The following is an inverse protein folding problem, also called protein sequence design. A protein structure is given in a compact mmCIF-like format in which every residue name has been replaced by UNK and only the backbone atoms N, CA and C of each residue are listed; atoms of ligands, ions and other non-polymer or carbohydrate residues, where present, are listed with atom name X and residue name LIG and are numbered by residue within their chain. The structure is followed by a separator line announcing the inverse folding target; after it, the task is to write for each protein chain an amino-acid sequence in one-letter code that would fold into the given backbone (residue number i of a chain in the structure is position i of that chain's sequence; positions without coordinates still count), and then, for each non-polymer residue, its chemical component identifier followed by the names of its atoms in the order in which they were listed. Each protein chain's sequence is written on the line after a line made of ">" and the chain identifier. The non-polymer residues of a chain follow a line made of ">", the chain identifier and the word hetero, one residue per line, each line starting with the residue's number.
data_IF_566435989344
#
_entry.id   IF_566435989344
#
_cell.length_a   1.000
_cell.length_b   1.000
_cell.length_c   1.000
_cell.angle_alpha   90.00
_cell.angle_beta   90.00
_cell.angle_gamma   90.00
#
_symmetry.space_group_name_H-M   'P 1'
#
loop_
_entity.id
_entity.type
_entity.pdbx_description
1 polymer ?
#
# COMPACT_ATOMS: atom_id res chain seq x y z
N UNK A 1 10.64 6.21 24.28
CA UNK A 1 9.09 7.31 23.78
C UNK A 1 9.25 6.60 22.51
N UNK A 2 8.31 6.19 21.84
CA UNK A 2 8.93 5.45 20.44
C UNK A 2 9.50 6.80 19.32
N UNK A 3 10.64 6.36 19.03
CA UNK A 3 10.73 7.36 18.12
C UNK A 3 10.23 7.55 16.72
N UNK A 4 9.85 6.40 16.72
CA UNK A 4 9.08 6.70 15.28
C UNK A 4 7.78 7.06 15.31
N UNK A 5 7.07 7.60 16.16
CA UNK A 5 5.85 7.71 16.14
C UNK A 5 6.16 9.45 16.15
N UNK A 6 5.70 9.96 15.17
CA UNK A 6 5.23 11.84 14.86
C UNK A 6 3.80 12.11 15.65
N UNK A 7 4.13 13.40 16.44
CA UNK A 7 3.23 13.57 17.03
C UNK A 7 2.88 14.67 16.30
N UNK A 8 1.54 15.42 16.92
CA UNK A 8 1.01 16.56 16.46
C UNK A 8 1.47 17.74 16.59
N UNK A 9 2.30 18.21 17.51
CA UNK A 9 3.24 19.40 17.51
C UNK A 9 4.14 18.96 16.19
N UNK A 10 4.93 18.13 15.88
CA UNK A 10 5.67 17.76 15.08
C UNK A 10 5.58 17.95 13.88
N UNK A 11 4.17 17.63 13.48
CA UNK A 11 3.08 17.79 12.22
C UNK A 11 2.69 19.11 12.22
N UNK A 12 2.41 19.64 13.02
CA UNK A 12 1.83 21.73 13.12
C UNK A 12 3.62 22.09 12.89
N UNK A 13 4.76 21.97 13.70
CA UNK A 13 6.00 22.39 13.32
C UNK A 13 6.38 22.59 11.81
N UNK A 14 6.37 20.84 11.02
CA UNK A 14 6.32 21.03 9.63
C UNK A 14 5.64 21.66 9.16
N UNK A 15 4.31 21.82 8.99
CA UNK A 15 3.25 22.33 8.36
C UNK A 15 3.63 23.61 8.12
N UNK A 16 4.10 24.60 9.54
CA UNK A 16 4.68 25.62 9.39
C UNK A 16 6.02 26.09 8.41
N UNK A 17 6.49 24.74 9.08
CA UNK A 17 7.86 25.28 8.48
C UNK A 17 7.51 25.57 6.38
N UNK A 18 7.05 24.37 6.16
CA UNK A 18 6.79 24.30 4.63
C UNK A 18 6.14 25.77 4.32
N UNK A 19 5.28 26.10 5.18
CA UNK A 19 4.35 27.39 4.60
C UNK A 19 5.47 28.51 4.96
N UNK A 20 6.49 28.95 5.27
CA UNK A 20 7.42 29.98 5.61
C UNK A 20 8.21 29.81 4.19
N UNK A 21 8.84 28.36 4.08
CA UNK A 21 9.60 28.27 2.66
C UNK A 21 9.52 28.34 1.82
N UNK A 22 7.88 27.99 1.26
CA UNK A 22 6.90 28.23 0.42
C UNK A 22 7.57 27.12 -1.04
N UNK A 23 7.13 25.95 -0.44
CA UNK A 23 7.84 24.78 -1.35
C UNK A 23 9.45 24.87 -2.10
N UNK A 24 10.29 24.42 -0.54
CA UNK A 24 11.37 24.01 -0.64
C UNK A 24 12.15 22.76 -0.80
N UNK A 25 12.65 23.08 -1.48
CA UNK A 25 13.31 21.63 -2.91
C UNK A 25 14.66 21.01 -1.92
N UNK A 26 15.30 21.75 -0.83
CA UNK A 26 16.06 21.08 0.18
C UNK A 26 15.48 20.62 0.94
N UNK A 27 15.53 19.51 1.69
CA UNK A 27 14.90 19.18 2.66
C UNK A 27 15.61 18.68 3.96
N UNK A 28 17.16 19.17 4.09
CA UNK A 28 17.74 19.28 4.95
C UNK A 28 17.61 21.45 5.74
N UNK A 29 17.67 21.77 4.95
CA UNK A 29 16.44 23.26 5.52
C UNK A 29 15.82 23.06 6.21
N UNK A 30 14.89 21.96 5.65
CA UNK A 30 12.99 21.63 6.35
C UNK A 30 13.89 20.84 7.56
N UNK A 31 14.57 20.20 7.44
CA UNK A 31 15.27 18.83 8.87
C UNK A 31 15.69 20.27 9.68
N UNK A 32 16.42 21.04 9.63
CA UNK A 32 17.09 21.82 10.69
C UNK A 32 16.42 22.90 11.07
N UNK A 33 15.09 23.51 9.94
CA UNK A 33 13.96 24.31 10.95
C UNK A 33 13.30 23.72 11.57
N UNK A 34 12.67 22.17 11.18
CA UNK A 34 12.04 21.61 11.99
C UNK A 34 12.20 21.58 13.27
N UNK A 35 13.79 21.28 14.27
CA UNK A 35 14.20 21.43 15.06
C UNK A 35 13.58 20.33 16.33
N UNK A 36 13.10 19.31 15.59
CA UNK A 36 12.56 18.02 16.43
C UNK A 36 13.42 16.98 16.07
N UNK A 37 14.74 16.79 15.63
CA UNK A 37 15.92 15.84 15.78
C UNK A 37 15.22 14.82 14.74
N UNK A 38 14.50 15.32 13.70
CA UNK A 38 13.58 14.38 12.48
C UNK A 38 14.85 14.44 11.49
N UNK A 39 15.37 13.59 10.45
CA UNK A 39 16.29 13.91 9.40
C UNK A 39 15.15 14.45 7.89
N UNK A 40 16.02 14.92 7.02
CA UNK A 40 14.97 15.23 6.23
C UNK A 40 14.66 14.42 5.12
N UNK A 41 14.94 13.32 5.42
CA UNK A 41 14.00 12.07 4.72
C UNK A 41 12.61 12.04 5.20
N UNK A 42 13.03 12.08 6.69
CA UNK A 42 12.04 11.69 7.90
C UNK A 42 10.70 12.79 7.37
N UNK A 43 11.17 14.41 7.17
CA UNK A 43 10.05 15.52 6.78
C UNK A 43 9.64 15.51 5.41
N UNK A 44 10.47 14.99 4.56
CA UNK A 44 10.31 14.32 3.09
C UNK A 44 8.85 13.87 3.17
N UNK A 45 9.00 12.39 3.53
CA UNK A 45 8.23 11.01 3.66
C UNK A 45 7.27 12.07 4.93
N UNK A 46 6.73 12.84 5.77
CA UNK A 46 5.98 13.07 6.52
C UNK A 46 5.29 14.14 5.90
N UNK A 47 5.97 15.52 5.65
CA UNK A 47 5.15 15.91 4.62
C UNK A 47 4.91 15.28 3.31
N UNK A 48 5.35 14.62 2.37
CA UNK A 48 4.48 14.03 1.31
C UNK A 48 3.25 13.43 1.75
N UNK A 49 3.63 13.00 2.29
CA UNK A 49 2.77 11.78 2.87
C UNK A 49 1.63 12.29 3.66
N UNK A 50 2.09 12.34 5.02
CA UNK A 50 1.57 12.76 5.82
C UNK A 50 0.37 14.31 5.85
N UNK A 51 1.31 15.23 5.73
CA UNK A 51 0.58 16.31 5.92
C UNK A 51 0.41 17.29 4.88
N UNK A 52 1.09 16.94 3.29
CA UNK A 52 0.93 18.06 2.12
C UNK A 52 -0.29 18.36 1.59
N UNK A 53 -0.31 19.89 1.98
CA UNK A 53 -1.71 20.36 1.57
C UNK A 53 -2.32 19.71 0.27
N UNK A 54 -3.87 19.30 0.38
CA UNK A 54 -4.10 18.74 -0.72
C UNK A 54 -3.94 17.26 -1.17
N UNK A 55 -3.55 16.46 -0.18
CA UNK A 55 -3.70 15.05 -0.04
C UNK A 55 -4.35 14.31 0.80
N UNK A 56 -5.96 14.09 0.95
CA UNK A 56 -6.43 13.63 1.97
C UNK A 56 -6.23 12.30 2.11
N UNK A 57 -5.94 12.10 3.59
CA UNK A 57 -6.08 10.82 3.80
C UNK A 57 -6.99 10.43 4.73
N UNK A 58 -7.49 8.82 4.95
CA UNK A 58 -8.49 8.59 5.61
C UNK A 58 -9.99 8.35 5.11
N UNK A 59 -11.21 8.71 5.78
CA UNK A 59 -12.10 7.95 5.29
C UNK A 59 -13.10 8.34 3.99
N UNK A 60 -13.48 7.26 3.12
CA UNK A 60 -14.22 8.58 1.90
C UNK A 60 -15.08 8.46 2.25
N UNK A 61 -15.90 9.58 1.53
CA UNK A 61 -17.03 10.09 1.84
C UNK A 61 -18.08 9.29 0.51
N UNK A 62 -19.37 9.38 1.30
CA UNK A 62 -20.55 8.99 0.36
C UNK A 62 -20.18 9.59 -0.97
N UNK A 63 -20.47 10.78 -1.29
CA UNK A 63 -20.40 12.10 -1.98
C UNK A 63 -19.28 11.62 -2.86
N UNK A 64 -18.01 10.93 -2.42
CA UNK A 64 -16.64 10.72 -3.15
C UNK A 64 -16.74 9.54 -3.92
N UNK A 65 -17.32 8.39 -2.97
CA UNK A 65 -17.83 7.32 -4.01
C UNK A 65 -18.77 7.21 -5.23
N UNK A 66 -19.47 8.04 -4.85
CA UNK A 66 -20.91 8.65 -5.99
C UNK A 66 -20.02 9.52 -7.18
N UNK A 67 -19.14 10.22 -6.80
CA UNK A 67 -18.58 10.70 -8.08
C UNK A 67 -17.57 9.84 -8.63
N UNK A 68 -16.76 8.77 -7.64
CA UNK A 68 -16.11 7.73 -8.98
C UNK A 68 -16.90 6.55 -9.57
N UNK A 69 -18.00 6.64 -9.00
CA UNK A 69 -19.02 5.20 -9.53
C UNK A 69 -19.93 5.91 -10.80
N UNK A 70 -20.25 7.29 -10.82
CA UNK A 70 -20.70 8.16 -11.96
C UNK A 70 -19.75 8.11 -13.34
N UNK A 71 -18.16 8.18 -12.93
CA UNK A 71 -17.08 8.78 -13.56
C UNK A 71 -17.17 7.28 -14.81
N UNK A 72 -16.65 5.98 -13.52
CA UNK A 72 -16.44 4.87 -14.12
C UNK A 72 -18.10 4.71 -14.90
N UNK A 73 -19.47 4.65 -14.45
CA UNK A 73 -20.56 4.52 -15.66
C UNK A 73 -20.74 5.08 -17.23
N UNK A 74 -20.34 6.46 -16.45
CA UNK A 74 -20.84 7.59 -17.94
C UNK A 74 -19.85 7.25 -18.92
N UNK A 75 -18.73 6.82 -18.35
CA UNK A 75 -17.39 6.23 -19.68
C UNK A 75 -18.14 4.71 -20.30
N UNK A 76 -17.40 5.39 -21.99
CA UNK A 76 -17.34 4.40 -22.42
C UNK A 76 -16.17 2.97 -22.53
N UNK A 77 -14.90 3.69 -21.91
CA UNK A 77 -13.79 3.12 -21.87
C UNK A 77 -14.08 1.98 -20.74
N UNK A 78 -13.58 0.64 -20.88
CA UNK A 78 -13.07 -0.91 -20.30
C UNK A 78 -12.21 -1.42 -20.58
N UNK A 79 -11.14 -1.54 -19.49
CA UNK A 79 -11.47 -0.82 -18.01
C UNK A 79 -11.15 1.06 -18.17
N UNK A 80 -11.66 1.36 -17.02
CA UNK A 80 -11.33 3.22 -17.23
C UNK A 80 -10.06 3.17 -16.78
N UNK A 81 -9.58 4.06 -17.13
CA UNK A 81 -8.04 4.54 -16.84
C UNK A 81 -7.44 6.13 -16.36
N UNK A 82 -9.00 6.92 -17.09
CA UNK A 82 -8.99 8.07 -16.63
C UNK A 82 -9.13 8.67 -15.16
N UNK A 83 -8.33 7.90 -14.23
CA UNK A 83 -8.21 8.39 -13.14
C UNK A 83 -7.62 10.08 -12.31
N UNK A 84 -6.77 10.04 -13.08
CA UNK A 84 -6.24 11.13 -12.94
C UNK A 84 -7.30 12.46 -12.69
N UNK A 85 -8.14 12.65 -14.04
CA UNK A 85 -8.98 13.18 -14.23
C UNK A 85 -10.34 13.48 -13.27
N UNK A 86 -10.57 12.65 -12.43
CA UNK A 86 -11.28 12.69 -11.40
C UNK A 86 -10.28 13.69 -10.08
N UNK A 87 -9.07 14.65 -9.93
CA UNK A 87 -8.70 14.95 -8.86
C UNK A 87 -9.24 16.44 -8.56
N UNK A 88 -9.74 16.76 -9.73
CA UNK A 88 -10.11 18.30 -10.17
C UNK A 88 -12.03 18.16 -8.99
N UNK A 89 -12.27 16.91 -9.29
CA UNK A 89 -13.83 16.66 -8.78
C UNK A 89 -13.54 15.90 -7.28
N UNK A 90 -12.51 15.48 -7.32
CA UNK A 90 -12.60 15.02 -5.50
C UNK A 90 -11.25 15.49 -4.73
N UNK A 91 -11.24 17.16 -4.33
CA UNK A 91 -9.92 17.32 -3.84
C UNK A 91 -9.09 16.70 -2.69
N UNK A 92 -8.20 16.72 -2.77
CA UNK A 92 -7.23 16.05 -1.48
C UNK A 92 -7.49 14.76 -1.83
N UNK A 93 -8.00 14.28 -3.36
CA UNK A 93 -7.95 12.43 -3.62
C UNK A 93 -7.01 12.91 -4.80
N UNK A 94 -5.69 11.87 -5.26
CA UNK A 94 -4.90 11.65 -5.89
C UNK A 94 -5.65 10.41 -6.65
N UNK A 95 -5.27 10.37 -8.14
CA UNK A 95 -6.05 9.19 -9.14
C UNK A 95 -5.60 7.99 -8.36
N UNK A 96 -4.09 7.93 -7.97
CA UNK A 96 -3.77 6.62 -7.46
C UNK A 96 -4.88 5.80 -6.54
N UNK A 97 -5.17 7.03 -5.30
CA UNK A 97 -5.74 6.74 -4.35
C UNK A 97 -7.24 6.50 -5.27
N UNK A 98 -7.72 7.14 -6.32
CA UNK A 98 -8.99 7.01 -6.37
C UNK A 98 -9.28 5.78 -7.22
N UNK A 99 -8.30 5.17 -8.25
CA UNK A 99 -8.23 4.01 -8.57
C UNK A 99 -8.17 2.54 -7.47
N UNK A 100 -7.47 2.99 -6.69
CA UNK A 100 -7.51 1.87 -5.62
C UNK A 100 -8.77 1.64 -4.71
N UNK A 101 -9.38 3.02 -4.49
CA UNK A 101 -10.78 3.02 -4.09
C UNK A 101 -11.72 2.33 -4.79
N UNK A 102 -11.94 2.25 -6.64
CA UNK A 102 -12.62 1.80 -7.32
C UNK A 102 -12.08 -0.11 -7.02
N UNK A 103 -11.02 -0.23 -7.70
CA UNK A 103 -10.69 -2.05 -7.43
C UNK A 103 -10.82 -2.56 -6.32
N UNK A 104 -10.85 -1.85 -5.07
CA UNK A 104 -10.58 -2.30 -4.12
C UNK A 104 -12.29 -2.55 -3.10
N UNK A 105 -13.08 -1.69 -3.62
CA UNK A 105 -14.44 -1.33 -2.80
C UNK A 105 -15.70 -1.01 -3.68
N UNK A 106 -15.70 -0.06 -4.42
CA UNK A 106 -16.55 0.32 -5.27
C UNK A 106 -17.17 -0.39 -6.99
N UNK A 107 -16.40 -1.37 -7.16
CA UNK A 107 -16.66 -2.14 -8.17
C UNK A 107 -17.59 -3.21 -8.23
N UNK A 108 -18.69 -3.19 -8.72
CA UNK A 108 -19.88 -3.92 -8.55
C UNK A 108 -19.71 -5.54 -8.88
N UNK A 109 -18.49 -5.58 -9.15
CA UNK A 109 -17.73 -7.27 -9.40
C UNK A 109 -17.15 -8.12 -8.77
N UNK A 110 -17.05 -7.06 -6.88
CA UNK A 110 -16.19 -7.41 -6.07
C UNK A 110 -17.46 -8.52 -5.31
N UNK A 111 -17.03 -9.35 -4.98
CA UNK A 111 -17.50 -10.16 -3.43
C UNK A 111 -17.42 -9.76 -2.40
N UNK A 112 -18.09 -9.14 -1.38
CA UNK A 112 -18.31 -8.82 -0.46
C UNK A 112 -19.02 -9.76 0.98
N UNK A 113 -18.95 -11.36 0.28
CA UNK A 113 -19.16 -11.89 1.59
C UNK A 113 -17.91 -11.95 2.36
N UNK A 114 -18.29 -12.86 3.66
CA UNK A 114 -16.97 -12.73 4.17
C UNK A 114 -15.92 -14.41 3.97
N UNK A 115 -14.52 -14.36 4.36
CA UNK A 115 -14.40 -15.64 3.65
C UNK A 115 -14.74 -16.74 4.19
N UNK A 116 -15.06 -17.94 3.52
CA UNK A 116 -15.24 -18.90 3.94
C UNK A 116 -14.33 -20.16 4.31
N UNK A 117 -14.24 -21.13 5.08
CA UNK A 117 -13.27 -22.06 5.55
C UNK A 117 -12.95 -22.84 3.94
N UNK A 118 -13.61 -22.98 3.16
CA UNK A 118 -13.45 -23.46 1.56
C UNK A 118 -12.55 -22.41 1.13
N UNK A 119 -12.90 -21.06 1.09
CA UNK A 119 -11.96 -19.74 0.87
C UNK A 119 -10.68 -20.15 1.49
N UNK A 120 -10.68 -20.71 2.66
CA UNK A 120 -9.23 -20.33 3.83
C UNK A 120 -8.48 -21.59 2.66
N UNK A 121 -9.41 -22.45 2.69
CA UNK A 121 -8.09 -23.83 2.39
C UNK A 121 -8.16 -23.75 0.56
N UNK A 122 -8.63 -22.80 -0.03
CA UNK A 122 -8.15 -22.85 -1.56
C UNK A 122 -7.35 -21.45 -1.68
N UNK A 123 -7.45 -20.97 -0.96
CA UNK A 123 -6.15 -19.22 -0.63
C UNK A 123 -5.09 -20.06 0.25
N UNK A 124 -4.62 -21.10 1.04
CA UNK A 124 -3.60 -22.17 1.04
C UNK A 124 -3.21 -22.94 -0.20
N UNK A 125 -3.78 -23.01 -0.70
CA UNK A 125 -3.61 -24.09 -1.54
C UNK A 125 -2.63 -23.04 -2.62
N UNK A 126 -3.40 -22.69 -3.16
CA UNK A 126 -3.26 -21.29 -3.79
C UNK A 126 -1.93 -20.81 -3.61
N UNK A 127 -1.76 -20.33 -2.36
CA UNK A 127 -0.33 -19.12 -1.92
C UNK A 127 0.60 -20.71 -2.03
N UNK A 128 0.43 -22.26 -1.88
CA UNK A 128 1.60 -22.94 -2.11
C UNK A 128 2.26 -23.25 -3.44
N UNK A 129 1.17 -23.42 -4.43
CA UNK A 129 1.17 -23.20 -5.77
C UNK A 129 1.92 -22.07 -6.45
N UNK A 130 1.60 -20.73 -5.89
CA UNK A 130 1.77 -19.47 -6.71
C UNK A 130 2.63 -18.67 -5.70
N UNK A 131 2.79 -18.99 -4.40
CA UNK A 131 3.27 -18.13 -3.23
C UNK A 131 2.79 -16.73 -3.23
N UNK A 132 3.34 -15.34 -3.28
CA UNK A 132 3.01 -13.80 -3.24
C UNK A 132 2.80 -13.48 -4.68
N UNK A 133 1.97 -14.19 -5.57
CA UNK A 133 1.29 -13.58 -6.67
C UNK A 133 0.03 -13.43 -6.73
N UNK A 134 -0.21 -12.22 -5.12
CA UNK A 134 -1.47 -12.15 -4.98
C UNK A 134 -2.78 -12.21 -6.16
N UNK A 135 -2.51 -10.71 -7.55
CA UNK A 135 -3.57 -10.61 -8.78
C UNK A 135 -3.45 -12.38 -9.37
N UNK A 136 -2.27 -13.03 -9.46
CA UNK A 136 -2.63 -14.29 -10.22
C UNK A 136 -3.96 -15.19 -9.25
N UNK A 137 -3.18 -15.31 -8.14
CA UNK A 137 -4.30 -15.81 -7.30
C UNK A 137 -5.89 -15.53 -7.02
N UNK A 138 -6.06 -14.24 -7.16
CA UNK A 138 -7.27 -13.79 -7.29
C UNK A 138 -8.22 -13.92 -8.39
N UNK A 139 -6.63 -14.15 -9.65
CA UNK A 139 -7.40 -14.30 -10.91
C UNK A 139 -7.75 -15.56 -11.26
N UNK A 140 -7.31 -16.43 -10.64
CA UNK A 140 -7.24 -17.88 -10.97
C UNK A 140 -7.93 -18.83 -10.16
N UNK A 141 -8.03 -18.22 -9.01
CA UNK A 141 -8.81 -19.33 -7.98
C UNK A 141 -10.34 -18.65 -7.05
N UNK A 142 -10.25 -17.25 -7.79
CA UNK A 142 -10.91 -16.21 -7.01
C UNK A 142 -11.85 -15.53 -7.89
N UNK A 143 -11.85 -16.01 -9.74
CA UNK A 143 -12.38 -15.22 -10.79
C UNK A 143 -12.14 -13.89 -10.72
N UNK A 144 -11.31 -13.21 -9.94
CA UNK A 144 -11.18 -12.07 -10.36
C UNK A 144 -12.60 -11.68 -9.14
N UNK A 145 -13.56 -11.73 -8.31
CA UNK A 145 -14.35 -11.23 -7.69
C UNK A 145 -13.71 -10.86 -6.33
N UNK A 146 -12.66 -11.42 -5.82
CA UNK A 146 -11.52 -11.05 -4.81
C UNK A 146 -10.33 -10.61 -4.80
N UNK A 147 -10.35 -9.30 -5.10
CA UNK A 147 -9.21 -7.91 -5.00
C UNK A 147 -7.65 -8.88 -4.87
N UNK A 148 -6.81 -8.12 -5.18
CA UNK A 148 -5.76 -8.56 -4.85
C UNK A 148 -5.43 -8.66 -3.26
N UNK A 149 -5.90 -7.10 -2.97
CA UNK A 149 -5.58 -6.60 -1.21
C UNK A 149 -6.44 -7.60 -0.42
N UNK A 150 -7.59 -7.88 -0.81
CA UNK A 150 -8.96 -8.88 -0.36
C UNK A 150 -8.38 -10.36 0.53
N UNK A 151 -7.26 -10.84 -0.66
CA UNK A 151 -6.18 -12.22 -0.95
C UNK A 151 -5.48 -11.91 0.41
N UNK A 152 -4.68 -11.02 0.10
CA UNK A 152 -2.97 -10.48 1.02
C UNK A 152 -3.54 -10.15 2.13
N UNK A 153 -4.96 -9.69 2.17
CA UNK A 153 -5.32 -8.91 3.83
C UNK A 153 -5.41 -10.29 4.77
N UNK A 154 -6.65 -11.68 3.56
CA UNK A 154 -7.49 -12.54 4.63
C UNK A 154 -5.66 -13.51 4.26
N UNK A 155 -4.41 -13.58 4.09
CA UNK A 155 -3.29 -14.35 4.32
C UNK A 155 -2.54 -13.72 5.47
N UNK A 156 -2.94 -13.02 5.91
CA UNK A 156 -1.83 -12.37 6.74
C UNK A 156 -3.02 -11.89 8.47
N UNK A 157 -4.10 -12.17 8.07
CA UNK A 157 -5.69 -12.23 9.54
C UNK A 157 -5.15 -13.58 10.24
N UNK A 158 -5.32 -12.99 11.18
CA UNK A 158 -5.15 -14.04 12.50
C UNK A 158 -6.19 -15.68 12.67
N UNK A 159 -7.24 -15.08 11.92
CA UNK A 159 -8.33 -16.10 11.73
C UNK A 159 -8.05 -17.04 10.38
N UNK A 160 -7.26 -16.76 9.32
CA UNK A 160 -6.97 -17.51 8.54
C UNK A 160 -5.62 -18.44 9.27
N UNK A 161 -4.46 -17.62 9.77
CA UNK A 161 -3.85 -18.03 10.88
C UNK A 161 -3.98 -19.01 11.48
N UNK A 162 -5.20 -18.91 12.47
CA UNK A 162 -5.27 -19.92 13.62
C UNK A 162 -6.04 -21.15 12.86
N UNK A 163 -6.52 -21.02 12.14
CA UNK A 163 -7.42 -22.32 10.81
C UNK A 163 -6.17 -22.71 10.55
N UNK A 164 -5.82 -22.51 9.30
CA UNK A 164 -4.39 -23.00 8.97
C UNK A 164 -3.49 -24.06 10.16
N UNK A 165 -3.26 -23.35 10.91
CA UNK A 165 -2.50 -23.78 11.96
C UNK A 165 -3.30 -25.06 12.66
N UNK A 166 -4.91 -24.87 12.93
CA UNK A 166 -5.33 -26.23 13.59
C UNK A 166 -5.58 -27.17 12.26
N UNK A 167 -5.91 -26.69 11.43
CA UNK A 167 -5.85 -28.00 10.22
C UNK A 167 -4.44 -28.92 10.09
N UNK A 168 -3.88 -27.99 10.16
CA UNK A 168 -1.80 -28.23 9.35
C UNK A 168 -1.03 -28.80 10.09
N UNK A 169 -1.16 -27.96 11.03
CA UNK A 169 -0.46 -27.82 12.48
C UNK A 169 0.94 -26.57 12.29
N UNK A 170 1.82 -26.75 12.90
CA UNK A 170 2.64 -25.58 13.35
C UNK A 170 3.30 -25.25 12.45
N UNK A 171 3.53 -25.72 11.41
CA UNK A 171 4.63 -25.50 10.28
C UNK A 171 3.84 -25.37 9.23
N UNK A 172 2.38 -25.18 8.99
CA UNK A 172 2.08 -25.09 7.08
C UNK A 172 2.21 -23.44 6.48
N UNK A 173 2.78 -22.45 7.61
CA UNK A 173 2.75 -21.63 7.04
C UNK A 173 4.27 -21.02 7.35
N UNK A 174 5.30 -21.59 7.91
CA UNK A 174 6.37 -21.26 8.65
C UNK A 174 7.59 -21.45 7.73
N UNK A 175 7.40 -20.61 6.44
CA UNK A 175 8.25 -20.76 5.68
C UNK A 175 8.35 -18.94 5.21
N UNK A 176 7.57 -18.32 6.39
CA UNK A 176 7.36 -17.12 5.43
C UNK A 176 8.35 -15.58 6.59
N UNK A 177 9.01 -16.20 7.76
CA UNK A 177 9.68 -15.49 8.44
C UNK A 177 11.40 -15.35 7.94
N UNK A 178 11.46 -16.40 7.10
CA UNK A 178 13.16 -16.22 6.46
C UNK A 178 13.41 -15.56 5.51
N UNK A 179 12.08 -15.24 4.88
CA UNK A 179 11.96 -14.21 3.83
C UNK A 179 12.56 -12.70 4.22
N UNK A 180 11.92 -11.91 5.32
CA UNK A 180 11.90 -10.64 5.88
C UNK A 180 13.75 -10.44 5.70
N UNK A 181 14.64 -11.54 5.52
CA UNK A 181 16.02 -10.66 5.63
C UNK A 181 17.18 -10.51 4.58
N UNK A 182 16.37 -10.06 3.30
CA UNK A 182 17.09 -9.97 2.02
C UNK A 182 16.50 -8.97 1.18
N UNK A 183 15.10 -8.47 1.35
CA UNK A 183 15.23 -7.19 0.77
C UNK A 183 15.82 -5.62 1.46
N UNK A 184 16.45 -5.61 2.30
CA UNK A 184 16.75 -4.50 2.91
C UNK A 184 18.19 -4.30 3.26
N UNK A 185 18.88 -4.41 2.27
CA UNK A 185 20.15 -3.66 2.11
C UNK A 185 20.93 -3.64 0.34
N UNK A 186 20.40 -2.52 -0.02
CA UNK A 186 21.84 -1.84 -1.27
C UNK A 186 23.56 -1.91 -0.46
N UNK A 187 24.25 -2.26 -1.04
CA UNK A 187 25.26 -1.53 -1.43
C UNK A 187 26.07 -2.71 -1.50
N UNK A 188 27.26 -2.15 -2.81
CA UNK A 188 28.93 -2.33 -3.10
C UNK A 188 28.93 -3.62 -4.21
N UNK A 189 29.19 -2.90 -5.54
CA UNK A 189 30.33 -3.56 -6.10
C UNK A 189 31.18 -4.85 -6.20
N UNK A 190 31.93 -5.35 -7.21
CA UNK A 190 32.50 -6.09 -7.55
C UNK A 190 33.57 -5.94 -6.92
N UNK A 191 34.23 -7.65 -6.51
CA UNK A 191 35.80 -7.74 -7.11
C UNK A 191 36.03 -8.37 -8.47
N UNK A 192 37.34 -7.30 -9.05
CA UNK A 192 37.64 -8.16 -10.52
C UNK A 192 38.24 -9.43 -10.64
N UNK A 193 38.25 -10.45 -11.16
CA UNK A 193 38.87 -11.60 -11.47
C UNK A 193 40.37 -11.50 -12.69
N UNK A 194 41.14 -11.55 -11.82
CA UNK A 194 42.60 -11.37 -12.28
C UNK A 194 42.77 -12.40 -13.53
N UNK A 195 42.91 -11.76 -14.79
CA UNK A 195 43.30 -13.00 -15.42
C UNK A 195 44.80 -13.34 -15.45
N UNK A 196 45.08 -14.38 -15.20
CA UNK A 196 46.39 -15.09 -15.61
C UNK A 196 46.75 -15.52 -16.94
N UNK A 197 47.89 -15.39 -17.08
CA UNK A 197 48.41 -15.74 -18.36
C UNK A 197 48.81 -17.02 -18.62
N UNK A 198 48.86 -18.34 -19.01
CA UNK A 198 49.66 -19.25 -20.29
C UNK A 198 49.09 -19.12 -21.25
#
# INVERSE_FOLDING_TARGET
>A
VDAWKWTKDEDHCLAEVMKRLNRPLDWEIVACEHGRGRTAKDCHERWTWCIMPGTRRGQWKSYEDTIIKEAVTKSNERPFTKWGNLEQKLPGRKGKQIRARWVNHLNPNINHSPFTREDDLLLFKAHKNLGKQWVEISAKYFNSTRPENHIKNRWHSSTFKKFIYNVYGKDAISNETLLKKTCDSDDTELPQKQQEQK
#
